data_IF_094338812045
#
_entry.id   IF_094338812045
#
_cell.length_a   1.000
_cell.length_b   1.000
_cell.length_c   1.000
_cell.angle_alpha   90.00
_cell.angle_beta   90.00
_cell.angle_gamma   90.00
#
_symmetry.space_group_name_H-M   'P 1'
#
loop_
_entity.id
_entity.type
_entity.pdbx_description
1 polymer ?
#
# COMPACT_ATOMS: atom_id res chain seq x y z
N UNK A 1 -21.32 -19.59 51.70
CA UNK A 1 -22.14 -20.18 50.23
C UNK A 1 -23.35 -18.94 50.07
N UNK A 2 -22.70 -17.54 49.41
CA UNK A 2 -23.52 -16.67 48.88
C UNK A 2 -24.03 -16.49 47.41
N UNK A 3 -25.03 -16.76 46.84
CA UNK A 3 -25.02 -16.47 45.59
C UNK A 3 -25.45 -14.92 45.28
N UNK A 4 -24.96 -14.55 44.10
CA UNK A 4 -24.57 -13.35 43.50
C UNK A 4 -25.81 -12.99 42.85
N UNK A 5 -26.66 -11.68 43.07
CA UNK A 5 -27.94 -11.12 42.40
C UNK A 5 -28.02 -11.59 40.62
N UNK A 6 -29.07 -11.65 40.68
CA UNK A 6 -29.01 -11.60 38.26
C UNK A 6 -30.05 -10.32 37.89
N UNK A 7 -29.29 -9.67 37.31
CA UNK A 7 -29.79 -8.57 36.64
C UNK A 7 -30.57 -8.95 35.84
N UNK A 8 -31.92 -8.45 35.62
CA UNK A 8 -32.85 -8.29 34.40
C UNK A 8 -32.72 -7.94 33.72
N UNK A 9 -32.91 -9.08 32.21
CA UNK A 9 -32.75 -8.47 30.62
C UNK A 9 -33.79 -7.24 30.54
N UNK A 10 -33.51 -6.39 29.70
CA UNK A 10 -34.65 -5.21 29.04
C UNK A 10 -35.09 -5.42 27.97
N UNK A 11 -35.53 -6.02 27.44
CA UNK A 11 -36.13 -6.11 25.86
C UNK A 11 -36.16 -5.05 25.17
N UNK A 12 -35.59 -4.24 24.11
CA UNK A 12 -36.31 -3.29 23.62
C UNK A 12 -37.33 -3.64 22.20
N UNK A 13 -38.72 -2.60 22.69
CA UNK A 13 -39.52 -2.64 21.79
C UNK A 13 -39.46 -1.83 20.87
N UNK A 14 -39.32 -2.81 19.41
CA UNK A 14 -39.08 -2.22 18.07
C UNK A 14 -40.71 -1.29 17.32
N UNK A 15 -40.42 0.06 17.22
CA UNK A 15 -41.89 1.01 17.03
C UNK A 15 -41.69 0.91 15.32
N UNK A 16 -42.68 0.33 14.49
CA UNK A 16 -42.69 0.01 13.38
C UNK A 16 -43.50 1.86 13.19
N UNK A 17 -42.85 2.30 12.24
CA UNK A 17 -43.28 3.83 11.57
C UNK A 17 -43.74 3.32 10.55
N UNK A 18 -44.74 3.74 10.50
CA UNK A 18 -45.83 3.11 8.70
C UNK A 18 -46.25 4.65 8.12
N UNK A 19 -45.34 4.52 6.98
CA UNK A 19 -45.04 5.57 5.96
C UNK A 19 -46.50 5.55 5.33
N UNK A 20 -47.62 6.38 5.60
CA UNK A 20 -48.77 6.40 4.37
C UNK A 20 -48.19 7.46 3.04
N UNK A 21 -48.41 6.48 2.03
CA UNK A 21 -48.41 6.65 0.65
C UNK A 21 -50.13 7.55 0.09
N UNK A 22 -49.74 9.25 0.09
CA UNK A 22 -50.92 9.84 -0.63
C UNK A 22 -50.64 9.81 -1.97
N UNK A 23 -51.43 9.14 -3.05
CA UNK A 23 -51.76 9.58 -4.05
C UNK A 23 -52.16 10.69 -4.45
N UNK A 24 -51.77 11.78 -5.02
CA UNK A 24 -52.78 12.71 -6.08
C UNK A 24 -52.09 12.43 -7.16
N UNK A 25 -53.40 12.42 -8.42
CA UNK A 25 -53.66 12.50 -9.50
C UNK A 25 -53.86 13.76 -10.36
N UNK A 26 -53.24 13.95 -11.40
CA UNK A 26 -54.23 14.79 -12.59
C UNK A 26 -53.69 16.09 -13.01
N UNK A 27 -53.07 16.34 -13.99
CA UNK A 27 -52.65 17.44 -15.28
C UNK A 27 -52.60 17.28 -16.37
N UNK A 28 -53.11 16.49 -17.19
CA UNK A 28 -53.19 16.76 -18.56
C UNK A 28 -53.06 17.99 -19.66
N UNK A 29 -52.35 18.54 -19.99
CA UNK A 29 -52.70 19.60 -21.24
C UNK A 29 -50.78 19.81 -22.12
N UNK A 30 -50.97 19.57 -23.60
CA UNK A 30 -50.65 19.89 -24.27
C UNK A 30 -50.11 20.88 -25.01
N UNK A 31 -49.64 21.16 -25.54
CA UNK A 31 -48.77 21.74 -26.93
C UNK A 31 -47.67 21.80 -27.46
N UNK A 32 -46.81 21.18 -28.41
CA UNK A 32 -47.06 21.84 -29.80
C UNK A 32 -45.62 22.48 -30.09
N UNK A 33 -44.87 21.58 -30.68
CA UNK A 33 -43.61 21.70 -31.79
C UNK A 33 -43.01 23.56 -31.73
N UNK A 34 -41.48 22.90 -31.63
CA UNK A 34 -40.53 23.78 -32.48
C UNK A 34 -39.74 22.48 -32.88
N UNK A 35 -39.25 21.91 -33.98
CA UNK A 35 -38.28 21.50 -34.93
C UNK A 35 -36.46 22.90 -34.59
N UNK A 36 -35.90 22.85 -34.30
CA UNK A 36 -34.70 23.35 -34.72
C UNK A 36 -33.27 22.42 -34.88
N UNK A 37 -33.46 22.30 -36.55
CA UNK A 37 -32.09 21.84 -36.97
C UNK A 37 -31.18 22.80 -36.22
N UNK A 38 -29.97 22.11 -35.74
CA UNK A 38 -28.62 22.72 -35.93
C UNK A 38 -27.87 21.18 -35.77
N UNK A 39 -27.69 20.66 -36.74
CA UNK A 39 -26.37 19.77 -37.40
C UNK A 39 -25.40 20.93 -37.38
N UNK A 40 -24.42 20.10 -36.29
CA UNK A 40 -22.77 20.79 -36.27
C UNK A 40 -21.99 20.32 -35.22
N UNK A 41 -21.14 19.48 -35.41
CA UNK A 41 -19.79 19.15 -35.12
C UNK A 41 -19.99 18.17 -33.73
N UNK A 42 -19.57 16.90 -34.29
CA UNK A 42 -19.57 15.73 -33.55
C UNK A 42 -17.71 16.15 -33.31
N UNK A 43 -17.26 16.80 -32.56
CA UNK A 43 -16.06 17.01 -31.47
C UNK A 43 -15.94 15.58 -31.35
N UNK A 44 -15.47 14.79 -31.80
CA UNK A 44 -14.61 13.51 -30.61
C UNK A 44 -14.13 14.21 -30.07
N UNK A 45 -13.94 14.17 -28.91
CA UNK A 45 -13.38 14.41 -27.47
C UNK A 45 -12.50 13.32 -27.83
N UNK A 46 -10.88 13.71 -28.12
CA UNK A 46 -9.83 13.05 -28.23
C UNK A 46 -9.81 12.95 -26.52
N UNK A 47 -9.84 11.60 -26.30
CA UNK A 47 -9.40 11.56 -24.81
C UNK A 47 -7.90 11.39 -25.31
N UNK A 48 -6.94 12.66 -25.07
CA UNK A 48 -6.03 12.77 -24.81
C UNK A 48 -5.14 11.87 -23.53
N UNK A 49 -4.95 10.68 -23.63
CA UNK A 49 -3.90 9.53 -23.12
C UNK A 49 -3.16 10.64 -23.00
N UNK A 50 -2.79 10.91 -21.43
CA UNK A 50 -1.47 11.83 -20.68
C UNK A 50 -0.48 10.72 -21.43
N UNK A 51 0.38 11.44 -22.20
CA UNK A 51 1.90 10.80 -22.50
C UNK A 51 2.39 10.80 -20.86
N UNK A 52 2.48 9.53 -20.64
CA UNK A 52 3.06 8.75 -19.17
C UNK A 52 4.49 9.05 -19.37
N UNK A 53 4.51 10.51 -19.06
CA UNK A 53 5.72 11.08 -18.12
C UNK A 53 5.98 10.44 -16.87
N UNK A 54 6.61 9.68 -16.82
CA UNK A 54 6.79 8.46 -15.36
C UNK A 54 6.80 9.10 -14.15
N UNK A 55 5.80 9.86 -13.82
CA UNK A 55 5.08 10.33 -12.28
C UNK A 55 4.06 10.06 -12.36
N UNK A 56 3.46 9.08 -12.42
CA UNK A 56 2.18 9.12 -11.74
C UNK A 56 1.88 9.56 -10.29
N UNK A 57 1.46 10.60 -10.11
CA UNK A 57 1.07 11.48 -8.74
C UNK A 57 -0.13 10.65 -8.46
N UNK A 58 0.02 10.19 -7.43
CA UNK A 58 -0.87 9.34 -6.51
C UNK A 58 -1.01 10.17 -5.54
N UNK A 59 -2.52 10.76 -5.87
CA UNK A 59 -3.23 11.83 -4.87
C UNK A 59 -3.36 10.46 -3.76
N UNK A 60 -3.17 10.93 -2.28
CA UNK A 60 -3.29 10.87 -1.00
C UNK A 60 -3.48 9.73 -0.64
N UNK A 61 -4.15 8.52 -1.26
CA UNK A 61 -4.84 7.50 -0.85
C UNK A 61 -4.29 6.48 -0.69
N UNK A 62 -2.79 6.72 -1.00
CA UNK A 62 -2.42 5.07 -1.18
C UNK A 62 -2.43 4.95 -2.60
N UNK A 63 -0.91 4.00 -3.30
CA UNK A 63 -1.12 2.93 -4.52
C UNK A 63 -0.22 3.03 -5.19
N UNK A 64 0.11 1.87 -5.83
CA UNK A 64 1.09 1.09 -7.10
C UNK A 64 1.42 1.97 -8.08
N UNK A 65 2.78 2.64 -8.08
CA UNK A 65 3.26 3.34 -8.89
C UNK A 65 4.22 2.30 -9.54
N UNK A 66 4.31 1.65 -10.90
CA UNK A 66 5.79 1.06 -11.49
C UNK A 66 6.53 1.79 -12.13
N UNK A 67 7.60 1.99 -12.32
CA UNK A 67 8.72 3.05 -12.85
C UNK A 67 9.06 2.50 -13.81
N UNK A 68 9.06 2.65 -14.72
CA UNK A 68 8.98 2.20 -16.52
C UNK A 68 10.65 2.29 -16.92
N UNK A 69 10.72 1.87 -17.53
CA UNK A 69 12.30 1.03 -17.70
C UNK A 69 13.22 2.18 -18.15
N UNK A 70 12.93 3.17 -18.80
CA UNK A 70 13.63 4.38 -19.15
C UNK A 70 14.88 4.86 -18.05
N UNK A 71 14.12 5.56 -17.25
CA UNK A 71 15.39 5.90 -16.08
C UNK A 71 14.43 5.92 -14.62
N UNK A 72 14.48 4.46 -14.37
CA UNK A 72 13.63 4.56 -12.80
C UNK A 72 14.75 5.02 -11.69
N UNK A 73 14.72 5.58 -11.01
CA UNK A 73 15.24 5.95 -9.61
C UNK A 73 15.82 5.11 -8.84
N UNK A 74 17.44 5.49 -8.71
CA UNK A 74 18.29 4.68 -7.49
C UNK A 74 17.80 4.80 -5.94
N UNK A 75 17.67 3.73 -5.81
CA UNK A 75 17.86 3.65 -4.47
C UNK A 75 18.94 4.19 -3.62
N UNK A 76 18.77 4.88 -2.63
CA UNK A 76 19.63 5.79 -1.86
C UNK A 76 20.98 4.45 -1.11
N UNK A 77 22.03 4.62 -1.30
CA UNK A 77 22.95 3.60 -0.30
C UNK A 77 22.49 4.08 1.16
N UNK A 78 21.85 2.96 1.51
CA UNK A 78 21.23 2.50 2.81
C UNK A 78 22.08 1.51 3.24
N UNK A 79 22.47 2.12 4.73
CA UNK A 79 23.26 1.10 5.91
C UNK A 79 22.69 0.98 7.31
N UNK A 80 23.00 0.20 8.36
CA UNK A 80 22.40 0.63 9.46
C UNK A 80 22.44 -0.67 10.47
N UNK A 81 21.82 -0.51 11.50
CA UNK A 81 22.07 -1.70 12.39
C UNK A 81 20.88 -2.56 12.69
N UNK A 82 20.47 -3.79 12.47
CA UNK A 82 19.17 -4.19 12.34
C UNK A 82 18.70 -4.47 13.67
N UNK A 83 17.25 -4.47 14.14
CA UNK A 83 16.80 -5.12 15.75
C UNK A 83 17.75 -6.21 15.98
N UNK A 84 18.62 -6.94 15.57
CA UNK A 84 18.63 -8.31 16.33
C UNK A 84 20.41 -7.58 16.17
N UNK A 85 21.07 -6.22 16.05
CA UNK A 85 22.41 -5.97 16.50
C UNK A 85 23.15 -6.21 15.33
N UNK A 86 23.02 -6.98 13.90
CA UNK A 86 23.97 -6.75 13.17
C UNK A 86 23.81 -5.97 11.96
N UNK A 87 24.96 -5.86 11.12
CA UNK A 87 25.08 -4.75 10.56
C UNK A 87 24.89 -5.09 8.45
N UNK A 88 23.63 -4.33 8.34
CA UNK A 88 22.81 -4.65 6.77
C UNK A 88 23.21 -3.34 5.92
N UNK A 89 23.81 -3.47 4.90
CA UNK A 89 22.99 -2.33 3.70
C UNK A 89 22.73 -3.23 2.28
N UNK A 90 22.27 -2.20 1.99
CA UNK A 90 21.75 -2.39 0.72
C UNK A 90 22.49 -2.66 -0.18
N UNK A 91 23.57 -2.20 -0.34
CA UNK A 91 24.73 -2.50 -1.00
C UNK A 91 25.55 -3.73 -1.30
N UNK A 92 25.05 -4.74 0.12
CA UNK A 92 25.52 -6.39 0.25
C UNK A 92 24.06 -7.11 -0.79
N UNK A 93 23.51 -6.33 -0.97
CA UNK A 93 22.56 -7.26 -2.18
C UNK A 93 21.87 -6.78 -3.42
N UNK A 94 23.13 -6.37 -3.79
CA UNK A 94 23.12 -6.29 -5.38
C UNK A 94 23.58 -7.65 -6.08
N UNK A 95 22.73 -7.50 -7.02
CA UNK A 95 22.22 -8.97 -7.73
C UNK A 95 21.04 -9.96 -7.62
N UNK A 96 20.71 -9.47 -6.56
CA UNK A 96 19.26 -9.70 -5.72
C UNK A 96 18.30 -8.51 -6.15
N UNK A 97 17.16 -9.16 -6.96
CA UNK A 97 15.97 -8.35 -6.32
C UNK A 97 15.77 -7.76 -4.62
N UNK A 98 15.29 -6.70 -4.19
CA UNK A 98 15.17 -6.29 -3.22
C UNK A 98 13.76 -6.37 -3.13
N UNK A 99 12.78 -6.54 -1.78
CA UNK A 99 12.16 -6.06 -1.48
C UNK A 99 12.14 -5.25 0.02
N UNK A 100 11.67 -3.79 -0.19
CA UNK A 100 12.31 -3.19 1.09
C UNK A 100 10.91 -2.66 1.61
N UNK A 101 10.56 -2.65 2.93
CA UNK A 101 9.16 -2.49 2.93
C UNK A 101 9.46 -1.51 5.02
N UNK A 102 9.30 -0.20 4.52
CA UNK A 102 9.12 0.56 5.76
C UNK A 102 7.79 0.38 6.56
N UNK A 103 7.88 0.16 8.12
CA UNK A 103 6.99 -0.05 8.69
C UNK A 103 7.04 0.24 10.23
N UNK A 104 6.29 0.14 11.16
CA UNK A 104 6.18 0.48 12.68
C UNK A 104 5.48 -0.66 13.25
N UNK A 105 5.67 -1.30 14.49
CA UNK A 105 4.62 -1.85 15.07
C UNK A 105 3.10 -1.19 15.49
N UNK A 106 3.30 -0.04 15.34
CA UNK A 106 2.15 0.66 16.04
C UNK A 106 1.39 0.89 14.96
N UNK A 107 1.53 0.48 13.54
CA UNK A 107 0.92 1.19 12.40
C UNK A 107 -0.16 -0.12 12.30
N UNK A 108 -1.32 -0.50 11.90
CA UNK A 108 -2.42 -0.99 12.11
C UNK A 108 -2.41 -1.40 10.44
N UNK A 109 -2.07 -0.50 9.22
CA UNK A 109 -1.97 -1.28 8.04
C UNK A 109 -1.03 -2.07 7.58
N UNK A 110 0.39 -1.88 8.36
CA UNK A 110 1.34 -2.70 8.35
C UNK A 110 1.16 -4.10 9.16
N UNK A 111 0.52 -3.76 10.25
CA UNK A 111 0.26 -5.15 10.69
C UNK A 111 -0.44 -6.35 9.84
N UNK A 112 -1.85 -5.31 8.83
CA UNK A 112 -2.09 -6.20 8.08
C UNK A 112 -1.56 -6.73 7.24
N UNK A 113 -0.51 -6.01 6.64
CA UNK A 113 0.28 -7.01 5.63
C UNK A 113 1.25 -7.66 6.05
N UNK A 114 1.61 -7.58 6.77
CA UNK A 114 2.79 -8.51 7.58
C UNK A 114 2.85 -9.80 7.14
N UNK A 115 1.64 -10.48 6.99
CA UNK A 115 1.09 -12.21 6.91
C UNK A 115 1.59 -12.04 5.33
N UNK A 116 1.73 -11.48 4.95
CA UNK A 116 1.50 -11.84 2.80
C UNK A 116 2.94 -11.47 3.15
N UNK A 117 3.71 -10.26 3.49
CA UNK A 117 5.23 -9.88 3.45
C UNK A 117 6.28 -11.35 4.08
N UNK A 118 5.83 -11.93 4.89
CA UNK A 118 6.37 -12.97 5.54
C UNK A 118 6.05 -14.26 4.92
N UNK A 119 4.78 -14.32 4.14
CA UNK A 119 4.76 -15.18 3.08
C UNK A 119 5.60 -15.56 1.53
N UNK A 120 5.61 -14.22 1.34
CA UNK A 120 6.14 -14.20 0.12
C UNK A 120 8.16 -14.00 0.67
N UNK A 121 8.79 -13.65 1.60
CA UNK A 121 9.79 -13.50 1.86
C UNK A 121 10.21 -15.09 1.86
N UNK A 122 9.02 -16.25 2.08
CA UNK A 122 9.35 -17.53 2.29
C UNK A 122 9.31 -18.18 0.91
N UNK A 123 8.81 -17.67 0.21
CA UNK A 123 8.32 -18.32 -1.06
C UNK A 123 9.57 -17.74 -2.36
N UNK A 124 10.13 -17.11 -1.65
CA UNK A 124 10.76 -16.20 -3.06
C UNK A 124 12.02 -15.90 -2.75
N UNK A 125 12.39 -16.75 -0.94
CA UNK A 125 13.95 -16.61 -0.62
C UNK A 125 15.20 -17.22 -1.34
N UNK A 126 14.55 -18.58 -2.25
CA UNK A 126 15.64 -19.42 -3.11
C UNK A 126 15.57 -18.89 -4.65
N UNK A 127 15.07 -17.76 -4.86
CA UNK A 127 14.69 -17.29 -5.91
C UNK A 127 15.37 -15.63 -6.56
N UNK A 128 16.49 -15.89 -5.25
CA UNK A 128 17.42 -14.95 -5.84
C UNK A 128 16.82 -13.55 -5.75
N UNK A 129 15.37 -13.39 -4.43
CA UNK A 129 14.99 -12.08 -3.95
C UNK A 129 15.28 -12.03 -2.38
N UNK A 130 15.91 -10.89 -1.91
CA UNK A 130 15.93 -10.35 -0.62
C UNK A 130 14.73 -9.70 -0.31
N UNK A 131 14.79 -9.76 1.02
CA UNK A 131 13.56 -9.36 1.64
C UNK A 131 14.70 -8.31 2.67
N UNK A 132 14.14 -7.05 3.33
CA UNK A 132 14.71 -6.07 4.15
C UNK A 132 13.26 -5.44 4.78
N UNK A 133 13.23 -5.34 6.03
CA UNK A 133 12.64 -4.31 6.45
C UNK A 133 13.15 -2.52 7.04
N UNK A 134 12.55 -2.02 7.02
CA UNK A 134 12.92 -0.30 7.88
C UNK A 134 12.24 -0.41 8.85
N UNK A 135 12.45 -0.39 9.89
CA UNK A 135 11.10 -0.25 11.04
C UNK A 135 11.62 1.17 11.96
N UNK A 136 10.62 2.25 11.72
CA UNK A 136 10.50 3.84 11.77
C UNK A 136 9.79 4.00 13.13
N UNK A 137 10.87 4.76 13.96
CA UNK A 137 9.68 5.40 14.91
C UNK A 137 9.14 4.47 16.14
N UNK A 138 9.96 4.04 16.21
CA UNK A 138 9.12 1.97 17.45
C UNK A 138 10.81 1.94 18.47
N UNK A 139 10.42 1.21 19.46
CA UNK A 139 11.10 1.14 20.24
C UNK A 139 11.68 -0.59 19.77
N UNK A 140 12.82 -1.13 20.00
CA UNK A 140 13.19 -2.47 19.18
C UNK A 140 12.51 -3.59 20.05
N UNK A 141 11.79 -3.18 21.46
CA UNK A 141 11.08 -4.65 22.07
C UNK A 141 10.05 -4.68 21.30
N UNK A 142 9.30 -3.72 21.27
CA UNK A 142 8.11 -3.79 20.32
C UNK A 142 8.08 -4.14 18.50
N UNK A 143 9.35 -3.68 18.05
CA UNK A 143 9.35 -3.75 17.00
C UNK A 143 9.79 -5.45 16.86
N UNK A 144 10.39 -6.01 17.97
CA UNK A 144 10.73 -7.59 17.93
C UNK A 144 9.56 -8.12 18.13
N UNK A 145 8.91 -7.98 19.08
CA UNK A 145 8.02 -8.73 19.25
C UNK A 145 6.81 -8.53 18.46
N UNK A 146 6.45 -7.67 16.90
CA UNK A 146 5.83 -7.76 16.31
C UNK A 146 6.49 -8.62 14.99
N UNK A 147 8.18 -8.82 14.86
CA UNK A 147 8.56 -9.35 14.01
C UNK A 147 8.00 -11.05 14.11
N UNK A 148 8.22 -11.18 15.54
CA UNK A 148 7.81 -12.65 16.09
C UNK A 148 6.46 -13.28 15.83
N UNK A 149 5.38 -12.07 15.95
CA UNK A 149 4.27 -12.27 16.25
C UNK A 149 3.65 -12.84 14.16
N UNK A 150 4.27 -12.10 13.40
CA UNK A 150 3.87 -11.88 12.53
C UNK A 150 4.80 -13.49 11.74
N UNK A 151 5.61 -13.93 12.54
CA UNK A 151 6.85 -14.98 11.87
C UNK A 151 7.72 -13.95 10.66
N UNK A 152 7.93 -12.77 10.70
CA UNK A 152 9.29 -12.29 9.72
C UNK A 152 10.49 -13.13 10.44
N UNK A 153 10.93 -13.51 9.13
CA UNK A 153 12.56 -14.09 9.15
C UNK A 153 13.56 -12.96 8.55
N UNK A 154 13.03 -12.11 7.96
CA UNK A 154 13.85 -11.20 7.28
C UNK A 154 14.71 -10.28 7.79
N UNK A 155 15.89 -9.27 7.91
CA UNK A 155 16.04 -8.47 8.35
C UNK A 155 15.58 -7.19 8.70
N UNK A 156 15.13 -6.63 9.75
CA UNK A 156 14.52 -4.89 9.66
C UNK A 156 15.77 -4.29 10.36
N UNK A 157 16.09 -3.48 9.41
CA UNK A 157 17.14 -2.56 10.27
C UNK A 157 16.28 -1.30 11.06
N UNK A 158 16.97 -0.67 12.24
CA UNK A 158 16.24 -0.31 13.06
C UNK A 158 16.63 1.36 12.93
N UNK A 159 15.85 2.26 12.76
CA UNK A 159 15.38 4.02 12.01
C UNK A 159 14.68 4.03 13.10
N UNK A 160 14.73 4.30 14.41
CA UNK A 160 14.21 4.98 15.26
C UNK A 160 14.18 7.10 14.95
N UNK A 161 14.81 7.09 14.47
CA UNK A 161 14.76 8.49 13.79
C UNK A 161 14.32 8.96 12.85
N UNK A 162 13.82 7.81 12.18
CA UNK A 162 13.05 8.04 10.55
C UNK A 162 14.24 8.40 9.74
N UNK A 163 15.92 8.39 9.62
CA UNK A 163 17.00 8.97 8.95
C UNK A 163 17.10 8.14 8.09
N UNK A 164 16.74 6.80 7.75
CA UNK A 164 16.77 6.38 6.46
C UNK A 164 15.68 6.52 5.51
N UNK A 165 14.55 6.74 6.34
CA UNK A 165 13.26 6.84 5.18
C UNK A 165 13.36 8.66 4.99
N UNK A 166 14.21 8.98 5.51
CA UNK A 166 14.50 10.77 4.86
C UNK A 166 15.19 10.61 3.95
N UNK A 167 16.21 9.56 3.58
CA UNK A 167 16.91 9.18 2.80
C UNK A 167 16.15 8.71 1.39
N UNK A 168 14.82 8.28 1.54
CA UNK A 168 14.01 8.13 0.17
C UNK A 168 13.06 9.13 0.29
N UNK A 169 12.99 10.39 0.76
CA UNK A 169 11.88 11.51 0.60
C UNK A 169 11.34 11.91 -1.02
N UNK A 170 12.37 11.52 -1.95
CA UNK A 170 11.85 11.90 -3.17
C UNK A 170 10.97 10.66 -3.79
N UNK A 171 10.79 9.50 -3.17
CA UNK A 171 10.53 8.38 -3.58
C UNK A 171 9.40 7.89 -2.62
N UNK A 172 9.97 8.13 -1.09
CA UNK A 172 8.95 7.58 -0.07
C UNK A 172 8.63 8.76 0.75
N UNK A 173 7.14 9.19 0.61
CA UNK A 173 6.63 10.35 1.53
C UNK A 173 7.43 10.09 2.98
N UNK A 174 7.37 11.17 3.74
CA UNK A 174 8.12 10.97 4.77
C UNK A 174 7.50 10.70 6.31
N UNK A 175 5.88 10.51 5.66
CA UNK A 175 5.06 10.47 6.98
C UNK A 175 4.03 8.84 5.83
N UNK A 176 4.60 8.40 5.51
CA UNK A 176 3.61 7.33 4.14
C UNK A 176 4.73 6.01 4.84
N UNK A 177 3.93 5.50 5.87
CA UNK A 177 3.81 3.76 6.36
C UNK A 177 2.70 3.25 6.31
N UNK A 178 2.67 1.77 6.01
CA UNK A 178 3.43 1.09 5.12
C UNK A 178 3.89 1.83 3.77
N UNK A 179 5.01 1.64 3.67
CA UNK A 179 5.82 2.07 2.00
C UNK A 179 6.38 1.06 1.79
N UNK A 180 6.33 -0.01 0.39
CA UNK A 180 7.16 -1.05 0.13
C UNK A 180 7.75 -1.16 -1.23
N UNK A 181 8.96 -0.81 -1.01
CA UNK A 181 9.86 -0.97 -2.77
C UNK A 181 9.71 -2.14 -3.01
N UNK A 182 9.82 -2.46 -4.34
CA UNK A 182 10.66 -3.52 -5.48
C UNK A 182 12.00 -2.84 -5.93
N UNK A 183 13.24 -3.22 -5.76
CA UNK A 183 14.80 -2.59 -6.39
C UNK A 183 15.48 -3.56 -6.78
N UNK A 184 15.55 -3.28 -8.06
CA UNK A 184 16.00 -4.55 -9.13
C UNK A 184 17.56 -4.76 -8.46
N UNK A 185 18.01 -6.08 -9.79
CA UNK A 185 19.71 -6.41 -9.00
C UNK A 185 20.46 -5.50 -9.27
N UNK A 186 20.20 -4.50 -9.84
CA UNK A 186 21.07 -3.11 -10.33
C UNK A 186 20.93 -2.18 -9.34
N UNK A 187 19.83 -1.94 -8.43
CA UNK A 187 19.39 -1.09 -7.02
C UNK A 187 18.44 0.05 -8.05
N UNK A 188 18.05 -0.15 -8.88
CA UNK A 188 16.91 0.64 -9.45
C UNK A 188 15.57 0.24 -9.04
N UNK A 189 14.71 1.14 -8.07
CA UNK A 189 13.52 1.19 -7.70
C UNK A 189 12.50 1.25 -9.16
N UNK A 190 12.34 -0.09 -8.91
CA UNK A 190 10.95 -0.67 -10.01
C UNK A 190 9.62 -0.56 -10.17
N UNK A 191 9.52 -0.59 -8.65
CA UNK A 191 8.19 -0.31 -8.02
C UNK A 191 8.06 0.23 -7.03
N UNK A 192 6.82 0.79 -6.26
CA UNK A 192 6.48 1.67 -4.98
C UNK A 192 5.06 1.77 -4.89
N UNK A 193 4.66 0.53 -3.74
CA UNK A 193 3.25 0.76 -3.30
C UNK A 193 3.34 1.73 -2.18
N UNK A 194 2.41 2.50 -1.77
CA UNK A 194 2.34 3.32 -0.21
C UNK A 194 0.69 2.46 0.07
N UNK A 195 0.85 2.52 1.36
CA UNK A 195 -0.26 1.67 1.78
C UNK A 195 0.34 0.11 1.78
N UNK A 196 -1.43 -0.48 2.30
CA UNK A 196 -1.40 -2.03 2.52
C UNK A 196 -1.00 -3.20 1.18
N UNK A 197 0.46 -3.70 1.47
CA UNK A 197 0.08 -4.11 -0.03
C UNK A 197 -0.66 -5.40 0.01
N UNK A 198 -1.07 -6.03 -0.58
CA UNK A 198 -1.63 -7.47 -1.32
C UNK A 198 -0.29 -8.66 -1.38
N UNK A 199 -0.50 -9.62 -1.05
CA UNK A 199 0.11 -11.24 -1.50
C UNK A 199 0.11 -11.14 -3.19
N UNK A 200 -0.66 -11.00 -3.66
CA UNK A 200 -0.65 -11.08 -5.54
C UNK A 200 -0.40 -9.82 -5.83
N UNK A 201 -0.65 -8.53 -5.60
CA UNK A 201 0.02 -7.27 -5.50
C UNK A 201 1.24 -7.39 -5.50
N UNK A 202 2.13 -7.80 -4.48
CA UNK A 202 3.43 -7.37 -4.83
C UNK A 202 3.84 -9.42 -5.32
N UNK A 203 3.60 -9.95 -5.19
CA UNK A 203 4.14 -11.53 -6.08
C UNK A 203 4.29 -11.27 -7.05
N UNK A 204 3.29 -9.82 -8.16
CA UNK A 204 3.42 -9.54 -9.44
C UNK A 204 4.26 -8.42 -9.55
N UNK A 205 4.82 -7.70 -8.59
CA UNK A 205 5.74 -6.89 -9.11
C UNK A 205 6.97 -7.22 -8.69
N UNK A 206 7.52 -8.64 -7.84
CA UNK A 206 8.32 -9.16 -7.87
C UNK A 206 9.06 -9.87 -8.93
N UNK A 207 8.06 -10.62 -9.57
CA UNK A 207 7.98 -11.43 -10.46
C UNK A 207 8.65 -10.69 -12.10
N UNK A 208 7.59 -9.75 -12.31
CA UNK A 208 7.97 -8.96 -13.19
C UNK A 208 9.35 -7.98 -13.08
N UNK A 209 10.10 -7.68 -11.81
CA UNK A 209 11.11 -7.28 -11.62
C UNK A 209 12.17 -8.62 -11.98
N UNK A 210 12.34 -9.61 -11.46
CA UNK A 210 13.02 -10.94 -11.51
C UNK A 210 12.98 -11.31 -13.47
N UNK A 211 12.10 -10.69 -14.05
CA UNK A 211 12.04 -11.43 -15.32
C UNK A 211 12.85 -10.16 -16.21
N UNK A 212 13.33 -8.57 -15.33
CA UNK A 212 14.19 -7.47 -16.20
C UNK A 212 15.52 -8.56 -16.25
N UNK A 213 16.21 -8.09 -17.16
CA UNK A 213 17.57 -8.25 -17.78
C UNK A 213 18.50 -6.90 -16.71
N UNK A 214 19.54 -8.06 -16.24
CA UNK A 214 20.47 -7.20 -15.05
C UNK A 214 21.45 -6.15 -15.79
#
# INVERSE_FOLDING_TARGET
MSRPPRCPRRHPRHAVIGIRLTRARRGAAAAAAILALTACGGGAIAQSTPASNGQSFVSGTGGTTVFGSRNPPHAPPVSGTTLTGAKLSLARLRGHVVVMNFWGSWCTPCRAEAPALAALARSFGHAGVAFMGVDIRDTTTSAEAFQRDFKITYPSLNDPGGLIALDFRTTVPPAGIPTTLVISRTGRITARVIGEVSYTGLRDLISTTLAQPS
#
